data_IF_078729303920
#
_entry.id   IF_078729303920
#
_cell.length_a   1.000
_cell.length_b   1.000
_cell.length_c   1.000
_cell.angle_alpha   90.00
_cell.angle_beta   90.00
_cell.angle_gamma   90.00
#
_symmetry.space_group_name_H-M   'P 1'
#
loop_
_entity.id
_entity.type
_entity.pdbx_description
1 polymer ?
#
# COMPACT_ATOMS: atom_id res chain seq x y z
N UNK A 1 -17.40 -15.91 -75.52
CA UNK A 1 -17.41 -16.23 -74.36
C UNK A 1 -17.16 -15.41 -73.36
N UNK A 2 -18.05 -14.44 -72.58
CA UNK A 2 -17.39 -13.48 -71.76
C UNK A 2 -17.90 -14.17 -70.65
N UNK A 3 -17.23 -14.33 -69.37
CA UNK A 3 -17.78 -14.07 -68.50
C UNK A 3 -17.41 -13.07 -67.01
N UNK A 4 -18.38 -12.47 -66.64
CA UNK A 4 -18.42 -11.04 -65.81
C UNK A 4 -17.47 -10.75 -64.39
N UNK A 5 -16.72 -10.05 -64.85
CA UNK A 5 -15.92 -9.57 -64.01
C UNK A 5 -16.86 -9.46 -62.35
N UNK A 6 -17.95 -9.57 -62.32
CA UNK A 6 -18.54 -8.62 -61.08
C UNK A 6 -18.53 -9.73 -59.97
N UNK A 7 -18.48 -11.07 -60.32
CA UNK A 7 -18.97 -11.73 -59.03
C UNK A 7 -17.74 -12.51 -58.14
N UNK A 8 -16.65 -11.94 -58.33
CA UNK A 8 -15.38 -11.62 -57.65
C UNK A 8 -15.27 -10.52 -56.64
N UNK A 9 -15.86 -9.35 -57.01
CA UNK A 9 -15.97 -8.33 -56.16
C UNK A 9 -16.58 -8.22 -55.14
N UNK A 10 -17.79 -9.06 -54.72
CA UNK A 10 -18.70 -9.39 -54.09
C UNK A 10 -18.61 -10.16 -52.60
N UNK A 11 -17.06 -11.35 -53.06
CA UNK A 11 -16.85 -12.01 -51.85
C UNK A 11 -15.83 -11.14 -50.75
N UNK A 12 -15.18 -10.20 -51.24
CA UNK A 12 -14.22 -9.93 -50.49
C UNK A 12 -14.76 -8.66 -49.56
N UNK A 13 -15.30 -9.06 -49.01
CA UNK A 13 -16.26 -6.97 -48.56
C UNK A 13 -17.06 -7.49 -47.14
N UNK A 14 -17.15 -9.03 -47.10
CA UNK A 14 -17.72 -9.27 -46.08
C UNK A 14 -16.62 -9.73 -44.99
N UNK A 15 -16.07 -8.52 -44.44
CA UNK A 15 -15.38 -8.89 -43.07
C UNK A 15 -16.76 -9.20 -42.25
N UNK A 16 -16.52 -10.74 -41.32
CA UNK A 16 -17.47 -10.61 -40.29
C UNK A 16 -17.45 -10.04 -38.81
N UNK A 17 -18.25 -8.77 -39.11
CA UNK A 17 -18.12 -8.06 -37.63
C UNK A 17 -18.39 -9.03 -36.63
N UNK A 18 -18.67 -10.12 -36.53
CA UNK A 18 -18.65 -11.91 -36.05
C UNK A 18 -18.03 -11.97 -35.60
N UNK A 19 -16.68 -12.43 -35.98
CA UNK A 19 -15.63 -13.00 -36.08
C UNK A 19 -14.90 -12.09 -34.53
N UNK A 20 -14.69 -10.63 -34.57
CA UNK A 20 -13.99 -9.63 -33.36
C UNK A 20 -14.00 -10.89 -31.95
N UNK A 21 -15.86 -10.81 -32.09
CA UNK A 21 -16.00 -11.24 -30.29
C UNK A 21 -15.11 -12.21 -29.98
N UNK A 22 -15.44 -13.15 -31.11
CA UNK A 22 -15.06 -14.84 -31.12
C UNK A 22 -13.73 -15.28 -30.78
N UNK A 23 -13.18 -14.52 -31.58
CA UNK A 23 -11.00 -14.11 -31.63
C UNK A 23 -10.81 -13.84 -30.10
N UNK A 24 -11.48 -12.54 -29.70
CA UNK A 24 -10.88 -12.32 -28.04
C UNK A 24 -11.22 -13.05 -27.01
N UNK A 25 -12.24 -14.49 -27.46
CA UNK A 25 -12.10 -15.42 -25.80
C UNK A 25 -11.82 -16.70 -26.57
N UNK A 26 -11.04 -16.67 -27.92
CA UNK A 26 -10.56 -18.60 -28.13
C UNK A 26 -8.97 -18.61 -28.09
N UNK A 27 -9.10 -19.43 -27.21
CA UNK A 27 -7.47 -19.63 -26.27
C UNK A 27 -7.28 -20.65 -28.00
N UNK A 28 -6.22 -19.89 -28.72
CA UNK A 28 -5.60 -20.19 -29.50
C UNK A 28 -4.29 -21.02 -28.86
N UNK A 29 -3.66 -22.34 -29.04
CA UNK A 29 -2.67 -22.97 -28.70
C UNK A 29 -1.66 -22.23 -28.30
N UNK A 30 -0.87 -20.90 -27.96
CA UNK A 30 0.31 -20.77 -28.21
C UNK A 30 0.72 -20.48 -26.48
N UNK A 31 2.20 -20.79 -26.38
CA UNK A 31 2.43 -21.12 -25.12
C UNK A 31 2.21 -19.54 -24.16
N UNK A 32 2.37 -20.06 -22.75
CA UNK A 32 1.86 -19.16 -21.71
C UNK A 32 2.68 -17.89 -21.68
N UNK A 33 4.03 -17.53 -22.26
CA UNK A 33 4.72 -16.86 -22.39
C UNK A 33 4.98 -15.89 -23.96
N UNK A 34 3.82 -15.83 -24.61
CA UNK A 34 4.01 -14.88 -25.63
C UNK A 34 3.53 -13.45 -25.50
N UNK A 35 4.39 -12.62 -26.31
CA UNK A 35 4.13 -11.06 -25.86
C UNK A 35 2.51 -10.35 -26.14
N UNK A 36 1.62 -11.26 -26.78
CA UNK A 36 0.77 -11.17 -27.54
C UNK A 36 -0.48 -11.24 -25.76
N UNK A 37 -0.10 -12.26 -24.61
CA UNK A 37 -0.55 -11.98 -23.72
C UNK A 37 -0.50 -11.13 -22.90
N UNK A 38 0.43 -10.52 -22.78
CA UNK A 38 0.78 -9.86 -21.81
C UNK A 38 -0.16 -8.23 -22.48
N UNK A 39 0.05 -7.94 -23.77
CA UNK A 39 -0.76 -6.71 -24.05
C UNK A 39 -2.66 -7.00 -24.19
N UNK A 40 -2.89 -8.27 -24.17
CA UNK A 40 -4.11 -8.49 -23.76
C UNK A 40 -4.39 -8.21 -22.13
N UNK A 41 -3.92 -9.00 -21.31
CA UNK A 41 -3.85 -8.74 -19.83
C UNK A 41 -3.87 -6.95 -19.34
N UNK A 42 -2.81 -6.32 -20.41
CA UNK A 42 -2.85 -5.26 -19.45
C UNK A 42 -3.66 -4.83 -20.32
N UNK A 43 -4.63 -4.83 -21.65
CA UNK A 43 -5.89 -4.03 -21.66
C UNK A 43 -7.28 -4.70 -20.83
N UNK A 44 -7.04 -5.65 -20.74
CA UNK A 44 -8.13 -6.16 -19.73
C UNK A 44 -8.14 -5.63 -18.51
N UNK A 45 -7.08 -5.67 -17.92
CA UNK A 45 -7.08 -4.88 -16.35
C UNK A 45 -7.07 -3.26 -16.38
N UNK A 46 -6.38 -2.59 -17.50
CA UNK A 46 -7.25 -1.17 -17.66
C UNK A 46 -8.48 -0.64 -17.74
N UNK A 47 -9.16 -1.30 -18.89
CA UNK A 47 -10.73 -1.56 -19.25
C UNK A 47 -11.14 -1.55 -17.87
N UNK A 48 -11.25 -2.75 -16.94
CA UNK A 48 -11.51 -2.85 -16.14
C UNK A 48 -11.95 -1.74 -14.53
N UNK A 49 -9.92 -1.38 -14.95
CA UNK A 49 -9.64 -0.32 -13.60
C UNK A 49 -10.63 0.73 -13.51
N UNK A 50 -10.49 1.21 -15.45
CA UNK A 50 -11.14 2.66 -15.50
C UNK A 50 -13.50 1.98 -15.11
N UNK A 51 -13.62 0.62 -15.67
CA UNK A 51 -14.88 0.48 -15.34
C UNK A 51 -15.20 0.98 -13.73
N UNK A 52 -14.46 0.33 -12.75
CA UNK A 52 -14.41 0.12 -11.44
C UNK A 52 -14.53 1.98 -10.86
N UNK A 53 -13.36 2.35 -11.31
CA UNK A 53 -13.11 3.78 -11.18
C UNK A 53 -14.51 4.60 -10.91
N UNK A 54 -15.08 4.49 -12.04
CA UNK A 54 -16.72 5.24 -12.49
C UNK A 54 -17.45 5.10 -11.41
N UNK A 55 -17.38 2.95 -10.84
CA UNK A 55 -18.48 2.87 -10.23
C UNK A 55 -18.03 3.20 -8.24
N UNK A 56 -16.64 3.16 -8.12
CA UNK A 56 -16.34 3.67 -6.71
C UNK A 56 -16.63 5.02 -6.40
N UNK A 57 -15.91 6.04 -7.96
CA UNK A 57 -16.67 7.39 -7.69
C UNK A 57 -18.04 7.66 -7.53
N UNK A 58 -19.29 6.67 -8.25
CA UNK A 58 -20.16 6.92 -7.97
C UNK A 58 -20.67 6.64 -6.67
N UNK A 59 -20.41 5.19 -6.08
CA UNK A 59 -20.43 5.00 -4.64
C UNK A 59 -20.18 5.73 -3.31
N UNK A 60 -18.98 6.98 -3.95
CA UNK A 60 -18.30 7.26 -2.91
C UNK A 60 -17.27 6.51 -2.11
N UNK A 61 -16.97 4.78 -2.51
CA UNK A 61 -15.76 4.16 -2.07
C UNK A 61 -14.63 4.57 -2.65
N UNK A 62 -13.89 4.43 -1.14
CA UNK A 62 -12.47 4.12 -1.81
C UNK A 62 -11.63 3.43 -3.17
N UNK A 63 -11.23 4.16 -4.70
CA UNK A 63 -11.04 3.28 -5.05
C UNK A 63 -9.92 2.06 -5.35
N UNK A 64 -9.59 1.76 -4.42
CA UNK A 64 -8.62 0.65 -4.21
C UNK A 64 -9.49 -0.96 -3.63
N UNK A 65 -10.72 -0.20 -3.21
CA UNK A 65 -11.87 -1.43 -2.94
C UNK A 65 -12.04 -2.04 -4.46
N UNK A 66 -12.62 -1.16 -5.05
CA UNK A 66 -12.95 -1.42 -6.55
C UNK A 66 -12.46 -1.88 -7.33
N UNK A 67 -10.85 -1.57 -7.46
CA UNK A 67 -9.62 -1.99 -8.08
C UNK A 67 -9.14 -3.63 -7.77
N UNK A 68 -8.97 -4.17 -5.88
CA UNK A 68 -9.05 -5.41 -5.73
C UNK A 68 -10.18 -6.64 -6.27
N UNK A 69 -11.32 -5.76 -5.89
CA UNK A 69 -12.74 -6.18 -5.92
C UNK A 69 -12.89 -6.76 -8.00
N UNK A 70 -12.29 -5.94 -8.34
CA UNK A 70 -12.27 -6.23 -10.14
C UNK A 70 -10.99 -7.18 -10.48
N UNK A 71 -9.73 -6.93 -9.76
CA UNK A 71 -9.22 -8.16 -10.03
C UNK A 71 -9.59 -9.85 -9.35
N UNK A 72 -10.36 -9.70 -8.10
CA UNK A 72 -11.15 -10.69 -7.64
C UNK A 72 -11.80 -11.47 -9.05
N UNK A 73 -12.53 -10.89 -9.45
CA UNK A 73 -13.74 -11.16 -10.55
C UNK A 73 -12.93 -11.84 -11.72
N UNK A 74 -12.12 -11.14 -12.43
CA UNK A 74 -11.24 -11.16 -13.82
C UNK A 74 -10.42 -12.09 -13.88
N UNK A 75 -9.66 -12.53 -12.64
CA UNK A 75 -8.68 -13.60 -11.94
C UNK A 75 -8.86 -14.94 -12.44
N UNK A 76 -7.56 -15.64 -12.13
CA UNK A 76 -7.95 -16.96 -12.77
C UNK A 76 -8.57 -18.14 -11.75
N UNK A 77 -8.95 -17.34 -10.66
CA UNK A 77 -9.81 -18.37 -9.49
C UNK A 77 -11.23 -18.04 -9.24
N UNK A 78 -12.06 -17.20 -10.26
CA UNK A 78 -13.18 -16.68 -10.37
C UNK A 78 -13.92 -17.16 -11.65
N UNK A 79 -14.06 -18.54 -12.09
CA UNK A 79 -15.25 -19.19 -13.04
C UNK A 79 -16.73 -18.17 -13.04
N UNK A 80 -17.00 -18.13 -14.32
CA UNK A 80 -16.76 -18.33 -15.34
C UNK A 80 -16.33 -16.77 -16.17
N UNK A 81 -15.97 -15.87 -15.36
CA UNK A 81 -15.16 -15.07 -15.49
C UNK A 81 -13.63 -14.48 -15.55
N UNK A 82 -12.97 -15.39 -15.50
CA UNK A 82 -11.11 -15.70 -15.23
C UNK A 82 -11.03 -15.12 -16.64
N UNK A 83 -10.94 -14.03 -16.81
CA UNK A 83 -10.32 -13.22 -18.47
C UNK A 83 -9.03 -13.24 -17.95
N UNK A 84 -8.05 -13.24 -17.18
CA UNK A 84 -6.24 -13.38 -16.83
C UNK A 84 -6.17 -14.63 -16.53
N UNK A 85 -5.61 -15.05 -17.08
CA UNK A 85 -5.32 -16.68 -16.66
C UNK A 85 -3.97 -16.60 -16.17
N UNK A 86 -2.95 -15.68 -16.83
CA UNK A 86 -1.53 -16.07 -16.98
C UNK A 86 -1.13 -15.44 -15.09
N UNK A 87 -0.85 -16.05 -14.53
CA UNK A 87 -0.15 -15.64 -13.12
C UNK A 87 1.29 -14.79 -12.99
N UNK A 88 1.69 -15.39 -14.24
CA UNK A 88 3.64 -14.45 -14.52
C UNK A 88 3.04 -12.95 -14.75
N UNK A 89 2.00 -13.32 -15.90
CA UNK A 89 1.63 -11.57 -16.44
C UNK A 89 1.30 -10.35 -14.95
N UNK A 90 0.87 -11.23 -14.31
CA UNK A 90 -0.09 -11.02 -13.35
C UNK A 90 0.87 -10.36 -11.99
N UNK A 91 1.87 -11.40 -11.82
CA UNK A 91 3.18 -11.39 -10.95
C UNK A 91 4.52 -9.90 -11.27
N UNK A 92 4.30 -10.13 -12.38
CA UNK A 92 5.42 -8.78 -12.95
C UNK A 92 4.37 -7.50 -12.98
N UNK A 93 3.02 -7.57 -13.72
CA UNK A 93 2.34 -6.22 -13.29
C UNK A 93 2.46 -5.76 -11.80
N UNK A 94 2.41 -6.64 -10.28
CA UNK A 94 2.10 -6.18 -9.54
C UNK A 94 3.62 -5.71 -8.76
N UNK A 95 4.57 -6.63 -9.23
CA UNK A 95 6.08 -5.73 -9.17
C UNK A 95 6.69 -4.57 -9.73
N UNK A 96 5.90 -4.16 -10.74
CA UNK A 96 6.00 -2.69 -11.70
C UNK A 96 5.16 -1.79 -10.98
N UNK A 97 3.91 -2.30 -9.99
CA UNK A 97 2.78 -1.35 -9.73
C UNK A 97 3.63 -0.63 -8.31
N UNK A 98 3.96 -1.76 -7.42
CA UNK A 98 4.45 -1.47 -6.25
C UNK A 98 5.92 -0.73 -6.36
N UNK A 99 6.53 -0.72 -7.66
CA UNK A 99 8.06 -0.20 -7.62
C UNK A 99 7.22 1.89 -7.55
N UNK A 100 6.47 1.69 -8.83
CA UNK A 100 5.93 3.39 -9.55
C UNK A 100 5.11 3.57 -7.83
N UNK A 101 4.39 2.95 -7.68
CA UNK A 101 3.27 3.00 -5.98
C UNK A 101 4.73 3.42 -4.86
N UNK A 102 5.64 2.73 -4.60
CA UNK A 102 6.14 3.33 -3.22
C UNK A 102 7.33 4.24 -3.46
N UNK A 103 7.39 4.06 -4.93
CA UNK A 103 8.26 5.39 -5.46
C UNK A 103 7.74 6.93 -5.48
N UNK A 104 6.49 7.26 -5.33
CA UNK A 104 5.68 8.45 -5.35
C UNK A 104 5.45 8.82 -3.64
N UNK A 105 5.22 7.17 -3.13
CA UNK A 105 4.72 7.44 -1.72
C UNK A 105 6.03 7.95 -0.82
N UNK A 106 7.41 7.65 -1.26
CA UNK A 106 8.36 8.22 -1.18
C UNK A 106 9.26 9.50 -1.37
N UNK A 107 8.71 9.92 -2.68
CA UNK A 107 8.94 11.78 -3.02
C UNK A 107 7.89 12.33 -1.85
N UNK A 108 6.72 12.22 -1.53
CA UNK A 108 6.08 12.50 0.14
C UNK A 108 6.61 12.72 1.43
N UNK A 109 7.87 11.98 1.36
CA UNK A 109 8.99 11.90 2.83
C UNK A 109 10.25 12.42 2.76
N UNK A 110 10.44 13.66 2.57
CA UNK A 110 11.22 14.61 2.40
C UNK A 110 11.92 14.39 4.01
N UNK A 111 13.49 13.88 4.08
CA UNK A 111 14.10 13.62 4.79
C UNK A 111 13.74 14.80 6.28
N UNK A 112 13.81 16.02 5.60
CA UNK A 112 13.46 17.11 7.02
C UNK A 112 11.80 17.12 6.91
N UNK A 113 11.24 16.38 6.46
CA UNK A 113 9.78 16.52 7.20
C UNK A 113 9.99 15.31 8.24
N UNK A 114 10.58 13.99 8.07
CA UNK A 114 10.97 13.46 9.11
C UNK A 114 11.54 13.86 10.34
N UNK A 115 12.80 14.77 10.08
CA UNK A 115 12.41 15.98 11.17
C UNK A 115 11.82 16.43 12.37
N UNK A 116 11.33 17.03 11.16
CA UNK A 116 9.73 17.73 11.78
C UNK A 116 8.78 17.06 12.07
N UNK A 117 8.28 15.87 11.81
CA UNK A 117 7.39 15.08 12.79
C UNK A 117 7.45 14.92 14.27
N UNK A 118 8.52 15.48 14.71
CA UNK A 118 8.09 15.56 16.54
C UNK A 118 8.33 13.97 16.95
N UNK A 119 9.12 14.72 18.25
CA UNK A 119 9.65 12.83 18.84
C UNK A 119 8.53 12.32 19.82
N UNK A 120 7.16 12.84 19.61
CA UNK A 120 5.68 12.50 19.82
C UNK A 120 5.55 11.40 18.76
N UNK A 121 5.70 11.65 17.88
CA UNK A 121 5.19 10.19 16.59
C UNK A 121 6.08 9.55 16.85
N UNK A 122 7.05 9.47 16.94
CA UNK A 122 8.49 8.27 16.76
C UNK A 122 8.11 7.39 18.43
N UNK A 123 7.73 8.49 19.85
CA UNK A 123 7.45 7.80 21.09
C UNK A 123 6.05 7.13 20.81
N UNK A 124 5.18 7.18 20.15
CA UNK A 124 3.92 6.51 19.59
C UNK A 124 3.85 5.37 18.98
N UNK A 125 4.65 5.59 17.44
CA UNK A 125 4.88 4.79 16.44
C UNK A 125 5.52 3.43 17.09
N UNK A 126 6.52 3.76 17.40
CA UNK A 126 7.85 2.43 18.23
C UNK A 126 6.76 1.03 19.08
N UNK A 127 6.41 2.09 20.26
CA UNK A 127 5.71 1.26 21.03
C UNK A 127 4.62 0.33 20.04
N UNK A 128 3.35 1.44 19.39
CA UNK A 128 2.59 0.84 18.80
C UNK A 128 2.87 -0.34 17.76
N UNK A 129 3.40 0.16 16.91
CA UNK A 129 3.93 -0.82 15.66
C UNK A 129 4.13 -2.27 16.35
N UNK A 130 5.40 -2.39 17.07
CA UNK A 130 6.08 -3.31 18.14
C UNK A 130 4.32 -3.84 19.10
N UNK A 131 4.53 -3.63 19.56
CA UNK A 131 3.40 -4.16 20.44
C UNK A 131 2.15 -4.75 19.50
N UNK A 132 1.60 -4.15 18.69
CA UNK A 132 0.49 -4.79 17.68
C UNK A 132 1.36 -5.65 17.20
N UNK A 133 2.52 -5.56 16.37
CA UNK A 133 2.70 -6.93 15.88
C UNK A 133 3.17 -8.03 17.09
N UNK A 134 3.29 -7.92 18.07
CA UNK A 134 3.70 -8.61 19.04
C UNK A 134 2.28 -9.18 19.55
N UNK A 135 1.05 -8.67 19.42
CA UNK A 135 0.30 -9.53 20.29
C UNK A 135 -0.69 -9.97 18.85
N UNK A 136 -0.64 -9.31 17.80
CA UNK A 136 -1.26 -10.01 16.23
C UNK A 136 -0.25 -11.20 16.05
N UNK A 137 0.72 -11.59 16.66
CA UNK A 137 1.58 -12.52 15.99
C UNK A 137 1.34 -13.43 17.18
N UNK A 138 1.26 -13.67 18.47
CA UNK A 138 0.73 -14.82 19.03
C UNK A 138 -1.01 -15.02 18.23
N UNK A 139 -1.75 -13.35 18.84
CA UNK A 139 -2.70 -14.43 18.01
C UNK A 139 -3.16 -15.11 16.59
N UNK A 140 -2.19 -15.10 16.02
CA UNK A 140 -1.77 -15.96 14.69
C UNK A 140 -0.99 -17.25 14.42
N UNK A 141 -0.77 -17.14 15.70
CA UNK A 141 -0.19 -18.09 16.53
C UNK A 141 -0.85 -19.58 16.91
N UNK A 142 -1.94 -18.72 17.83
CA UNK A 142 -3.24 -19.45 18.59
C UNK A 142 -3.80 -19.61 17.66
N UNK A 143 -4.42 -19.31 16.07
CA UNK A 143 -5.15 -19.72 14.92
C UNK A 143 -4.55 -20.40 13.99
N UNK A 144 -3.02 -21.31 14.42
CA UNK A 144 -2.78 -22.13 13.86
C UNK A 144 -1.68 -22.10 12.50
N UNK A 145 -1.91 -20.88 12.58
CA UNK A 145 -0.46 -20.48 11.37
C UNK A 145 0.70 -20.51 12.00
N UNK A 146 1.77 -20.53 11.08
CA UNK A 146 3.24 -21.04 10.85
C UNK A 146 3.77 -19.60 11.54
N UNK A 147 5.05 -20.05 12.13
CA UNK A 147 5.58 -18.91 13.19
C UNK A 147 6.00 -17.95 11.62
N UNK A 148 6.61 -17.99 10.17
CA UNK A 148 6.72 -16.93 9.07
C UNK A 148 5.08 -16.61 8.94
N UNK A 149 4.42 -17.46 8.72
CA UNK A 149 2.97 -16.93 8.45
C UNK A 149 2.71 -16.10 9.87
N UNK A 150 2.63 -16.40 10.01
CA UNK A 150 2.57 -15.29 12.04
C UNK A 150 3.06 -13.87 11.87
N UNK A 151 4.53 -14.36 11.64
CA UNK A 151 5.41 -12.74 11.59
C UNK A 151 5.29 -12.02 10.91
N UNK A 152 4.68 -12.40 9.09
CA UNK A 152 4.57 -12.04 8.14
C UNK A 152 2.70 -11.57 8.11
N UNK A 153 1.46 -11.89 8.87
CA UNK A 153 0.38 -11.47 8.97
C UNK A 153 0.62 -10.17 10.05
N UNK A 154 1.29 -10.36 11.04
CA UNK A 154 1.15 -9.76 12.89
C UNK A 154 2.17 -8.33 11.95
N UNK A 155 2.87 -8.02 11.10
CA UNK A 155 3.73 -7.09 10.25
C UNK A 155 2.72 -6.50 9.74
N UNK A 156 2.00 -7.09 8.68
CA UNK A 156 0.66 -6.49 7.57
C UNK A 156 -0.41 -5.85 8.42
N UNK A 157 -0.21 -6.31 9.64
CA UNK A 157 -1.53 -6.03 10.48
C UNK A 157 -0.84 -4.82 11.39
N UNK A 158 0.47 -4.11 11.64
CA UNK A 158 0.97 -3.31 12.69
C UNK A 158 0.59 -2.01 11.44
N UNK A 159 0.78 -1.96 10.26
CA UNK A 159 0.97 -1.08 9.11
C UNK A 159 -0.68 -0.34 9.10
N UNK A 160 -0.36 0.65 9.27
CA UNK A 160 -1.96 1.62 8.76
C UNK A 160 -1.76 2.34 7.30
N UNK A 161 -2.53 2.03 6.79
CA UNK A 161 -2.88 2.75 5.52
C UNK A 161 -3.09 4.16 5.09
N UNK A 162 -1.97 5.20 4.95
CA UNK A 162 -1.64 6.36 4.96
C UNK A 162 -2.85 6.51 3.94
N UNK A 163 -3.15 6.18 2.79
CA UNK A 163 -3.62 6.62 1.76
C UNK A 163 -5.11 6.52 1.80
N UNK A 164 -5.71 5.43 2.04
CA UNK A 164 -7.25 5.08 2.96
C UNK A 164 -7.26 6.22 3.89
N UNK A 165 -6.55 6.60 5.20
CA UNK A 165 -7.03 7.16 6.24
C UNK A 165 -6.96 8.60 6.01
N UNK A 166 -5.99 9.46 4.97
CA UNK A 166 -5.82 10.78 4.62
C UNK A 166 -6.71 11.14 3.70
N UNK A 167 -7.24 10.26 2.80
CA UNK A 167 -8.55 10.43 1.91
C UNK A 167 -9.83 10.74 2.63
N UNK A 168 -9.98 9.97 3.52
CA UNK A 168 -10.96 10.01 4.26
C UNK A 168 -11.34 11.32 5.19
N UNK A 169 -10.15 11.56 6.04
CA UNK A 169 -9.96 12.71 7.16
C UNK A 169 -9.83 14.05 5.82
N UNK A 170 -9.50 14.03 4.51
CA UNK A 170 -9.54 15.14 3.62
C UNK A 170 -11.50 15.31 3.14
N UNK A 171 -12.09 14.10 2.92
CA UNK A 171 -13.64 13.92 2.92
C UNK A 171 -14.29 14.41 3.96
N UNK A 172 -13.87 14.10 5.13
CA UNK A 172 -14.58 15.05 6.53
C UNK A 172 -13.55 16.25 6.73
N UNK A 173 -13.21 16.78 5.85
CA UNK A 173 -12.52 18.64 6.13
C UNK A 173 -11.84 18.12 7.31
N UNK A 174 -10.88 16.85 7.94
CA UNK A 174 -10.05 17.15 8.95
C UNK A 174 -8.99 17.46 8.96
N UNK A 175 -8.15 17.59 7.41
CA UNK A 175 -6.93 17.11 6.85
C UNK A 175 -5.84 18.13 7.77
N UNK A 176 -6.77 19.40 8.55
CA UNK A 176 -5.97 20.68 9.24
C UNK A 176 -5.96 20.21 10.64
N UNK A 177 -6.65 19.28 11.32
CA UNK A 177 -6.70 18.86 12.48
C UNK A 177 -5.74 18.48 13.38
N UNK A 178 -5.51 18.55 14.80
CA UNK A 178 -4.27 18.24 15.75
C UNK A 178 -4.02 16.61 15.60
N UNK A 179 -5.59 15.66 15.40
CA UNK A 179 -5.41 14.64 15.35
C UNK A 179 -4.50 13.87 14.20
N UNK A 180 -5.23 14.45 12.85
CA UNK A 180 -4.63 14.62 11.25
C UNK A 180 -2.99 14.53 11.55
N UNK A 181 -2.61 15.24 11.92
CA UNK A 181 -1.36 15.85 11.69
C UNK A 181 -0.26 14.75 12.44
N UNK A 182 -0.71 13.96 13.71
CA UNK A 182 -0.16 13.31 14.58
C UNK A 182 -0.45 11.87 13.41
N UNK A 183 -1.74 11.40 13.04
CA UNK A 183 -1.59 10.07 11.93
C UNK A 183 -0.69 10.04 11.28
N UNK A 184 -0.29 11.70 10.26
CA UNK A 184 0.39 11.63 9.48
C UNK A 184 1.98 11.29 10.00
N UNK A 185 2.71 11.89 11.15
CA UNK A 185 3.74 12.13 11.62
C UNK A 185 4.19 10.21 11.95
N UNK A 186 2.85 9.53 12.55
CA UNK A 186 2.91 7.98 13.27
C UNK A 186 2.81 7.07 12.00
N UNK A 187 2.21 7.20 11.14
CA UNK A 187 2.79 7.23 9.85
C UNK A 187 3.34 6.77 9.11
N UNK A 188 4.31 7.66 8.69
CA UNK A 188 5.59 7.90 8.04
C UNK A 188 6.82 7.02 9.16
N UNK A 189 6.21 6.99 10.86
CA UNK A 189 7.44 6.08 11.32
C UNK A 189 7.29 4.87 11.23
N UNK A 190 5.88 4.06 10.87
CA UNK A 190 5.40 3.03 11.21
C UNK A 190 5.70 2.59 9.61
N UNK A 191 5.88 3.32 8.48
CA UNK A 191 6.33 2.95 7.09
C UNK A 191 7.61 2.45 7.08
N UNK A 192 8.70 3.30 7.90
CA UNK A 192 9.77 2.99 7.93
C UNK A 192 10.53 1.93 8.72
N UNK A 193 9.59 1.86 10.18
CA UNK A 193 9.55 0.53 10.44
C UNK A 193 9.00 -0.80 10.16
N UNK A 194 8.47 -0.53 9.35
CA UNK A 194 7.47 -2.02 8.50
C UNK A 194 8.05 -2.09 7.30
N UNK A 195 9.19 -1.56 6.71
CA UNK A 195 10.19 -2.17 5.40
C UNK A 195 11.29 -2.29 6.08
N UNK A 196 11.61 -1.62 7.32
CA UNK A 196 12.50 -2.75 8.09
C UNK A 196 12.69 -3.52 8.17
N UNK A 197 11.45 -3.73 9.10
CA UNK A 197 11.19 -5.15 9.26
C UNK A 197 11.07 -6.45 8.41
N UNK A 198 10.19 -5.95 7.31
CA UNK A 198 9.83 -6.05 6.05
C UNK A 198 11.54 -7.16 5.50
N UNK A 199 12.47 -6.17 5.41
CA UNK A 199 13.35 -7.03 4.91
C UNK A 199 14.17 -7.85 5.98
N UNK A 200 13.87 -7.77 7.18
CA UNK A 200 14.69 -8.48 8.49
C UNK A 200 14.06 -9.58 8.16
N UNK A 201 12.46 -9.47 8.21
CA UNK A 201 11.90 -11.61 7.98
C UNK A 201 12.26 -11.84 6.44
N UNK A 202 12.19 -11.62 5.63
CA UNK A 202 12.80 -11.82 3.92
C UNK A 202 13.98 -12.65 4.45
N UNK A 203 15.16 -11.57 4.90
CA UNK A 203 16.67 -12.10 5.11
C UNK A 203 16.67 -13.48 6.09
N UNK A 204 15.35 -13.83 7.10
CA UNK A 204 15.34 -14.41 8.12
C UNK A 204 14.96 -15.86 7.00
N UNK A 205 13.69 -15.30 6.59
CA UNK A 205 13.23 -16.51 5.63
C UNK A 205 13.78 -17.41 4.70
N UNK A 206 14.98 -16.42 3.80
CA UNK A 206 15.69 -16.82 2.74
C UNK A 206 17.20 -18.03 3.45
N UNK A 207 17.46 -18.05 4.67
CA UNK A 207 18.42 -18.47 5.43
C UNK A 207 17.65 -19.93 6.20
N UNK A 208 16.71 -20.17 5.50
CA UNK A 208 16.08 -21.74 5.88
C UNK A 208 16.35 -21.98 7.50
N UNK A 209 15.68 -20.87 8.39
CA UNK A 209 15.46 -21.18 9.45
C UNK A 209 15.85 -21.63 10.94
N UNK A 210 17.80 -22.06 10.34
CA UNK A 210 18.09 -21.71 11.35
C UNK A 210 18.89 -20.66 11.16
N UNK A 211 18.56 -19.89 12.63
CA UNK A 211 18.36 -18.67 13.11
C UNK A 211 20.44 -18.76 13.39
N UNK A 212 21.30 -18.78 12.80
CA UNK A 212 22.72 -18.17 12.94
C UNK A 212 23.04 -16.76 13.77
N UNK A 213 22.84 -16.04 14.86
CA UNK A 213 22.68 -14.83 15.47
C UNK A 213 24.34 -14.11 15.01
N UNK A 214 24.89 -14.41 13.76
CA UNK A 214 25.96 -14.18 12.95
C UNK A 214 25.04 -13.56 11.81
N UNK A 215 24.47 -14.74 11.13
CA UNK A 215 23.66 -14.64 10.05
C UNK A 215 22.84 -13.27 9.78
N UNK A 216 21.95 -13.47 11.34
CA UNK A 216 21.11 -12.02 11.39
C UNK A 216 21.47 -11.18 11.48
N UNK A 217 22.87 -11.19 12.52
CA UNK A 217 23.95 -9.91 12.75
C UNK A 217 24.39 -9.20 11.33
N UNK A 218 24.64 -10.16 10.13
CA UNK A 218 24.86 -9.74 9.02
C UNK A 218 24.21 -9.17 8.13
N UNK A 219 22.57 -9.77 7.90
CA UNK A 219 21.68 -9.04 7.19
C UNK A 219 21.04 -8.24 7.77
N UNK A 220 21.11 -7.89 8.95
CA UNK A 220 20.62 -6.75 9.78
C UNK A 220 21.88 -5.43 9.35
N UNK A 221 22.95 -5.88 9.50
CA UNK A 221 24.50 -4.86 8.77
C UNK A 221 24.35 -4.64 7.19
N UNK A 222 23.40 -5.37 6.60
CA UNK A 222 24.00 -5.26 5.07
C UNK A 222 22.38 -3.96 4.95
N UNK A 223 21.05 -4.33 5.41
CA UNK A 223 20.23 -3.75 5.46
C UNK A 223 20.50 -1.99 5.46
N UNK A 224 20.78 -2.12 6.98
CA UNK A 224 21.29 -0.69 7.70
C UNK A 224 22.40 0.01 7.32
N UNK A 225 23.40 -0.86 6.64
CA UNK A 225 24.66 -0.30 5.43
C UNK A 225 23.82 0.05 3.92
N UNK A 226 23.16 -0.98 3.40
CA UNK A 226 22.46 -0.17 2.13
C UNK A 226 21.44 1.11 2.13
N UNK A 227 20.94 1.23 3.46
CA UNK A 227 19.98 2.33 3.61
C UNK A 227 20.22 3.42 4.15
N UNK A 228 21.47 3.13 4.75
CA UNK A 228 22.58 4.32 5.30
C UNK A 228 23.32 4.51 3.94
N UNK A 229 23.64 3.95 3.46
CA UNK A 229 24.18 4.62 2.21
C UNK A 229 23.51 5.53 1.50
N UNK A 230 22.25 4.36 1.09
CA UNK A 230 21.88 5.46 -0.35
C UNK A 230 20.99 7.13 1.02
N UNK A 231 20.85 6.92 1.92
CA UNK A 231 20.66 7.92 2.81
C UNK A 231 21.42 9.15 2.86
N UNK A 232 22.96 8.40 3.33
CA UNK A 232 24.06 9.39 3.49
C UNK A 232 24.64 9.78 2.25
N UNK A 233 25.13 9.13 1.00
CA UNK A 233 25.27 9.19 0.00
C UNK A 233 24.35 10.17 -1.29
N UNK A 234 23.16 9.12 -1.28
CA UNK A 234 22.47 9.43 -1.78
C UNK A 234 21.61 10.85 -1.78
N UNK A 235 21.06 11.27 -0.57
CA UNK A 235 20.87 11.93 -0.10
C UNK A 235 21.42 14.02 -0.49
N UNK A 236 23.25 13.57 -0.69
CA UNK A 236 23.90 14.32 -0.89
C UNK A 236 24.16 14.46 -2.22
N UNK A 237 24.04 13.70 -3.10
CA UNK A 237 24.49 13.43 -5.02
C UNK A 237 22.61 13.73 -5.87
N UNK A 238 22.41 12.72 -5.39
CA UNK A 238 20.68 12.45 -6.30
C UNK A 238 20.07 13.66 -6.27
N UNK A 239 19.69 14.46 -5.24
CA UNK A 239 19.04 15.78 -5.31
C UNK A 239 19.90 16.89 -6.18
N UNK A 240 21.06 16.81 -6.72
CA UNK A 240 22.02 18.16 -6.92
C UNK A 240 21.88 17.23 -8.83
N UNK A 241 21.76 16.23 -8.62
CA UNK A 241 21.88 15.77 -10.09
C UNK A 241 20.23 15.96 -10.44
N UNK A 242 19.44 16.20 -10.35
CA UNK A 242 17.71 16.16 -10.01
C UNK A 242 17.61 17.64 -10.43
N UNK A 243 17.99 18.72 -9.46
CA UNK A 243 18.10 19.61 -9.39
C UNK A 243 18.82 20.58 -10.24
N UNK A 244 19.73 19.74 -11.06
CA UNK A 244 20.36 20.05 -11.92
C UNK A 244 19.97 20.28 -13.58
N UNK A 245 18.87 19.08 -13.57
CA UNK A 245 18.42 18.56 -14.81
C UNK A 245 17.21 18.82 -14.86
N UNK A 246 16.64 19.48 -13.48
CA UNK A 246 15.49 20.21 -13.50
C UNK A 246 15.39 21.71 -14.17
N UNK A 247 16.50 22.04 -14.04
CA UNK A 247 16.76 23.45 -14.75
C UNK A 247 17.14 23.51 -16.30
N UNK A 248 16.53 22.11 -16.76
CA UNK A 248 16.58 22.33 -18.39
C UNK A 248 15.16 22.44 -18.38
N UNK A 249 14.00 22.28 -17.69
CA UNK A 249 12.80 22.64 -18.11
C UNK A 249 11.98 20.96 -18.58
N UNK A 250 13.40 20.39 -19.00
CA UNK A 250 12.66 18.80 -20.02
C UNK A 250 11.68 18.17 -18.85
N UNK A 251 10.60 17.90 -18.78
CA UNK A 251 9.60 16.95 -18.03
C UNK A 251 10.23 15.40 -18.64
N UNK A 252 10.12 15.17 -20.09
CA UNK A 252 10.76 13.84 -20.55
C UNK A 252 12.09 13.40 -19.80
N UNK A 253 12.89 14.46 -19.79
CA UNK A 253 14.43 13.91 -18.92
C UNK A 253 14.54 13.89 -17.30
N UNK A 254 13.49 14.37 -16.95
CA UNK A 254 13.53 14.26 -15.59
C UNK A 254 12.77 13.47 -15.48
N UNK A 255 11.55 12.53 -15.89
CA UNK A 255 10.59 11.45 -15.46
C UNK A 255 11.72 10.70 -15.84
N UNK A 256 12.57 10.27 -17.04
CA UNK A 256 13.43 8.81 -17.46
C UNK A 256 14.65 9.36 -16.32
N UNK A 257 15.13 10.03 -15.90
CA UNK A 257 15.77 10.04 -14.95
C UNK A 257 15.40 9.46 -13.60
N UNK A 258 13.92 10.25 -12.88
CA UNK A 258 13.76 9.53 -11.78
C UNK A 258 13.20 8.39 -12.01
N UNK A 259 12.53 7.49 -13.02
CA UNK A 259 12.34 6.74 -13.11
C UNK A 259 13.48 5.19 -13.08
N UNK A 260 14.35 5.85 -13.61
CA UNK A 260 16.09 5.04 -14.12
C UNK A 260 16.53 5.23 -12.34
N UNK A 261 16.36 5.94 -11.41
CA UNK A 261 16.49 5.96 -10.22
C UNK A 261 15.58 5.07 -9.61
N UNK A 262 14.34 5.09 -9.75
CA UNK A 262 12.99 4.08 -9.28
C UNK A 262 13.32 2.40 -9.62
N UNK A 263 13.79 2.77 -10.06
CA UNK A 263 13.81 1.27 -10.71
C UNK A 263 15.40 0.48 -10.78
N UNK A 264 16.45 1.25 -10.79
CA UNK A 264 17.63 0.89 -10.45
C UNK A 264 18.26 0.72 -9.12
N UNK A 265 17.38 1.69 -7.99
CA UNK A 265 17.44 1.22 -6.70
C UNK A 265 16.52 0.03 -6.17
N UNK A 266 15.57 0.18 -6.98
CA UNK A 266 14.50 -1.46 -6.50
C UNK A 266 15.34 -2.43 -6.83
N UNK A 267 15.75 -2.52 -8.17
CA UNK A 267 17.10 -3.81 -8.92
C UNK A 267 18.10 -3.94 -7.91
N UNK A 268 18.68 -3.35 -6.87
CA UNK A 268 20.00 -3.12 -6.25
C UNK A 268 19.74 -3.20 -5.00
N UNK A 269 18.20 -3.35 -4.43
CA UNK A 269 17.75 -4.02 -2.78
C UNK A 269 17.26 -5.16 -3.27
N UNK A 270 16.98 -5.82 -4.59
CA UNK A 270 16.71 -6.94 -4.86
C UNK A 270 17.67 -7.80 -4.82
N UNK A 271 19.03 -7.30 -5.47
CA UNK A 271 20.25 -7.97 -5.39
C UNK A 271 20.48 -8.08 -4.33
N UNK A 272 20.25 -7.39 -3.21
CA UNK A 272 20.94 -7.71 -1.33
C UNK A 272 19.93 -8.79 -0.84
N UNK A 273 19.14 -8.64 -1.80
CA UNK A 273 17.99 -10.05 -0.93
C UNK A 273 16.74 -8.93 -0.33
N UNK A 274 16.43 -7.60 -0.24
CA UNK A 274 15.68 -6.90 0.11
C UNK A 274 14.66 -6.88 -0.76
N UNK A 275 13.17 -6.11 -0.58
CA UNK A 275 12.10 -5.89 -1.35
C UNK A 275 12.32 -4.90 -2.21
N UNK A 276 11.79 -4.92 -3.38
CA UNK A 276 12.12 -3.87 -4.47
C UNK A 276 11.39 -2.79 -4.08
N UNK A 277 10.17 -3.10 -3.60
CA UNK A 277 9.77 -2.19 -2.41
C UNK A 277 10.59 -0.88 -1.98
N UNK A 278 11.11 -1.62 -1.01
CA UNK A 278 12.64 -0.79 -0.30
C UNK A 278 13.20 0.19 -1.18
N UNK A 279 13.82 -0.47 -2.27
CA UNK A 279 14.76 0.41 -3.11
C UNK A 279 14.01 1.83 -3.60
N UNK A 280 12.60 1.11 -4.44
CA UNK A 280 11.49 2.33 -4.69
C UNK A 280 11.51 3.76 -3.46
N UNK A 281 10.65 3.30 -2.36
CA UNK A 281 10.36 3.88 -1.19
C UNK A 281 11.92 4.70 -1.06
N UNK A 282 12.92 4.31 -1.21
CA UNK A 282 14.19 5.02 -0.78
C UNK A 282 14.26 6.16 -2.21
N UNK A 283 14.95 5.80 -3.12
CA UNK A 283 14.52 6.22 -4.51
C UNK A 283 13.52 8.01 -4.32
N UNK A 284 12.91 7.19 -3.42
CA UNK A 284 11.75 8.56 -3.70
C UNK A 284 11.77 9.59 -2.86
N UNK A 285 12.28 8.86 -1.58
CA UNK A 285 12.80 9.59 -0.57
C UNK A 285 14.07 10.88 -0.90
N UNK A 286 14.89 10.31 -1.73
CA UNK A 286 15.62 10.82 -2.22
C UNK A 286 15.62 12.04 -3.42
N UNK A 287 14.87 11.50 -4.06
CA UNK A 287 13.87 12.49 -5.26
C UNK A 287 13.29 13.97 -4.16
N UNK A 288 12.47 13.56 -3.11
CA UNK A 288 11.81 14.05 -2.20
C UNK A 288 12.59 15.25 -1.32
N UNK A 289 13.95 15.26 -1.64
CA UNK A 289 15.24 15.79 -0.87
C UNK A 289 15.43 17.33 -2.04
N UNK A 290 15.09 16.77 -3.19
CA UNK A 290 15.52 17.63 -4.54
C UNK A 290 14.34 19.10 -4.47
N UNK A 291 15.15 20.13 -5.03
CA UNK A 291 14.26 21.50 -4.99
C UNK A 291 13.40 21.16 -6.55
N UNK A 292 13.22 20.12 -7.34
CA UNK A 292 12.05 19.85 -8.23
C UNK A 292 11.51 18.76 -8.09
N UNK A 293 11.65 18.24 -6.75
CA UNK A 293 10.75 17.43 -5.85
C UNK A 293 9.09 17.53 -6.35
N UNK A 294 9.06 18.79 -6.74
CA UNK A 294 7.19 19.08 -6.63
C UNK A 294 6.96 18.69 -7.94
N UNK A 295 7.92 19.17 -8.89
CA UNK A 295 7.93 18.77 -10.38
C UNK A 295 8.29 16.89 -10.45
N UNK A 296 8.79 16.41 -10.10
CA UNK A 296 9.19 15.23 -10.20
C UNK A 296 7.61 14.67 -9.82
N UNK A 297 7.14 15.20 -8.68
CA UNK A 297 5.67 14.02 -8.47
C UNK A 297 4.45 14.45 -9.29
N UNK A 298 4.29 15.83 -9.46
CA UNK A 298 3.22 16.41 -10.83
C UNK A 298 3.09 15.12 -11.88
N UNK A 299 4.67 15.06 -12.41
CA UNK A 299 4.93 14.42 -13.85
C UNK A 299 4.88 12.37 -13.56
N UNK A 300 5.10 12.36 -12.42
CA UNK A 300 5.00 10.87 -11.58
C UNK A 300 3.51 10.53 -10.69
N UNK A 301 2.67 11.46 -10.73
CA UNK A 301 1.31 11.14 -9.67
C UNK A 301 0.69 10.22 -11.04
N UNK A 302 0.44 10.90 -12.75
CA UNK A 302 -0.84 9.80 -13.74
C UNK A 302 -0.04 8.35 -13.28
N UNK A 303 1.19 8.27 -13.38
CA UNK A 303 1.89 7.32 -14.07
C UNK A 303 1.73 6.14 -12.15
N UNK A 304 1.91 7.20 -10.85
CA UNK A 304 0.96 6.08 -9.69
C UNK A 304 0.16 6.02 -9.71
N UNK A 305 -1.11 6.69 -10.31
CA UNK A 305 -2.50 6.35 -10.10
C UNK A 305 -2.88 5.24 -11.38
N UNK A 306 -1.88 4.85 -12.53
CA UNK A 306 -2.56 3.58 -13.34
C UNK A 306 -1.38 2.70 -12.98
N UNK A 307 -0.09 2.84 -12.47
CA UNK A 307 0.08 1.36 -11.65
C UNK A 307 -0.41 0.83 -10.70
N UNK A 308 -0.74 1.65 -9.86
CA UNK A 308 -1.27 1.55 -8.11
C UNK A 308 -2.66 1.02 -9.15
N UNK A 309 -3.41 0.92 -9.74
CA UNK A 309 -4.72 0.08 -10.80
C UNK A 309 -4.00 -1.24 -11.17
N UNK A 310 -3.16 -1.61 -11.71
CA UNK A 310 -2.55 -2.30 -12.54
C UNK A 310 -2.16 -3.10 -11.21
N UNK A 311 -1.61 -2.75 -10.35
CA UNK A 311 -1.00 -3.40 -8.58
C UNK A 311 -2.12 -3.87 -8.24
N UNK A 312 -3.42 -3.00 -7.67
CA UNK A 312 -4.59 -3.81 -6.57
C UNK A 312 -5.05 -4.87 -7.65
N UNK A 313 -5.63 -4.40 -8.82
CA UNK A 313 -6.30 -5.65 -9.52
C UNK A 313 -5.18 -6.53 -9.65
N UNK A 314 -4.12 -6.98 -10.26
CA UNK A 314 -3.49 -8.06 -10.03
C UNK A 314 -3.14 -8.93 -8.93
N UNK A 315 -3.21 -8.00 -7.77
CA UNK A 315 -3.25 -8.53 -6.40
C UNK A 315 -4.57 -9.09 -5.83
N UNK A 316 -5.63 -8.60 -6.25
CA UNK A 316 -6.90 -9.19 -6.66
C UNK A 316 -7.14 -10.14 -6.74
N UNK A 317 -6.48 -10.54 -8.57
CA UNK A 317 -6.67 -11.62 -9.15
C UNK A 317 -6.17 -12.56 -8.35
N UNK A 318 -5.21 -12.27 -7.75
CA UNK A 318 -4.34 -13.81 -7.05
C UNK A 318 -4.93 -14.10 -5.84
N UNK A 319 -6.11 -13.54 -5.71
CA UNK A 319 -6.82 -13.69 -4.20
C UNK A 319 -7.88 -15.13 -4.61
N UNK A 320 -7.66 -16.37 -4.30
CA UNK A 320 -8.65 -17.26 -4.02
C UNK A 320 -9.58 -17.22 -3.35
N UNK A 321 -11.61 -16.99 -4.27
CA UNK A 321 -12.35 -16.99 -3.52
C UNK A 321 -13.01 -17.78 -2.90
N UNK A 322 -12.32 -19.34 -3.11
CA UNK A 322 -12.48 -20.88 -3.17
C UNK A 322 -12.30 -20.77 -1.52
N UNK A 323 -11.24 -19.91 -0.55
CA UNK A 323 -10.87 -20.20 0.60
C UNK A 323 -11.80 -19.07 1.39
N UNK A 324 -12.37 -18.18 0.78
CA UNK A 324 -12.48 -17.00 1.66
C UNK A 324 -13.53 -17.66 3.19
N UNK A 325 -14.90 -18.60 2.75
CA UNK A 325 -15.20 -18.96 4.19
C UNK A 325 -14.84 -19.74 5.22
N UNK A 326 -13.50 -20.29 4.63
CA UNK A 326 -12.71 -20.78 6.03
C UNK A 326 -11.97 -19.70 6.86
N UNK A 327 -11.65 -18.79 5.80
CA UNK A 327 -10.54 -17.56 5.95
C UNK A 327 -11.58 -16.38 6.73
N UNK A 328 -12.77 -16.05 6.89
CA UNK A 328 -13.22 -15.04 6.97
C UNK A 328 -13.08 -14.85 8.82
N UNK A 329 -13.51 -15.98 9.37
CA UNK A 329 -13.20 -16.24 11.18
C UNK A 329 -11.74 -15.53 11.52
N UNK A 330 -10.50 -16.03 10.90
CA UNK A 330 -9.23 -15.74 11.13
C UNK A 330 -9.37 -14.38 10.84
N UNK A 331 -9.55 -13.72 9.68
CA UNK A 331 -9.50 -12.14 9.46
C UNK A 331 -10.09 -11.40 10.12
N UNK A 332 -11.38 -11.77 10.43
CA UNK A 332 -12.29 -10.58 11.54
C UNK A 332 -11.63 -10.80 12.87
N UNK A 333 -10.77 -11.77 13.24
CA UNK A 333 -10.59 -12.12 14.70
C UNK A 333 -8.73 -11.16 14.42
N UNK A 334 -7.87 -11.24 13.71
CA UNK A 334 -6.69 -10.63 13.50
C UNK A 334 -7.20 -9.09 12.79
N UNK A 335 -8.34 -8.93 12.34
CA UNK A 335 -8.72 -7.03 12.19
C UNK A 335 -9.13 -6.33 13.84
N UNK A 336 -9.99 -7.13 14.69
CA UNK A 336 -10.25 -6.95 15.65
C UNK A 336 -9.09 -7.14 16.73
N UNK A 337 -8.05 -8.08 16.49
CA UNK A 337 -7.26 -8.09 17.35
C UNK A 337 -6.25 -6.17 17.68
N UNK A 338 -6.08 -6.05 15.87
CA UNK A 338 -4.96 -5.22 15.36
C UNK A 338 -5.56 -3.66 15.56
N UNK A 339 -6.95 -3.58 15.68
CA UNK A 339 -7.95 -2.68 15.67
C UNK A 339 -7.63 -2.17 17.41
N UNK A 340 -8.11 -3.44 18.22
CA UNK A 340 -8.12 -2.96 19.63
C UNK A 340 -6.43 -2.20 20.34
N UNK A 341 -5.29 -3.69 19.81
CA UNK A 341 -3.98 -2.95 20.32
C UNK A 341 -3.65 -2.03 19.91
N UNK A 342 -3.67 -1.04 18.39
CA UNK A 342 -3.38 -0.21 17.64
C UNK A 342 -4.34 1.14 18.76
N UNK A 343 -5.62 0.74 18.63
CA UNK A 343 -6.70 2.08 19.41
C UNK A 343 -5.69 2.49 20.74
N UNK A 344 -5.92 1.17 21.60
CA UNK A 344 -5.66 1.05 23.05
C UNK A 344 -4.10 1.50 23.35
N UNK A 345 -3.19 1.11 22.78
CA UNK A 345 -1.58 2.24 23.03
C UNK A 345 -1.87 3.15 22.53
N UNK A 346 -1.92 3.93 21.43
CA UNK A 346 -1.89 5.23 20.69
C UNK A 346 -2.69 6.02 21.83
N UNK A 347 -3.67 5.98 22.18
CA UNK A 347 -4.96 6.14 22.85
C UNK A 347 -4.13 6.54 24.13
N UNK A 348 -3.46 5.44 24.90
CA UNK A 348 -2.92 5.48 26.29
C UNK A 348 -1.75 6.15 25.92
N UNK A 349 -0.84 6.33 25.24
CA UNK A 349 0.47 7.02 25.11
C UNK A 349 0.02 8.48 24.83
N UNK A 350 -0.63 8.70 24.50
CA UNK A 350 -1.35 10.46 23.81
C UNK A 350 -1.90 10.72 25.25
N UNK A 351 -2.96 10.18 25.80
CA UNK A 351 -3.72 10.77 27.05
C UNK A 351 -2.48 10.42 28.06
N UNK A 352 -1.35 10.29 28.00
CA UNK A 352 -0.44 10.32 29.28
C UNK A 352 0.51 10.93 29.06
N UNK A 353 0.40 11.80 27.51
CA UNK A 353 1.31 13.08 27.03
C UNK A 353 0.02 14.17 27.67
N UNK A 354 0.51 15.75 28.32
CA UNK A 354 -0.58 16.54 28.73
C UNK A 354 -0.38 17.41 27.71
N UNK A 355 0.22 17.41 26.65
CA UNK A 355 -0.27 18.29 25.45
C UNK A 355 -0.99 17.89 24.70
N UNK A 356 -1.34 16.50 24.62
CA UNK A 356 -2.59 16.23 23.93
C UNK A 356 -3.63 16.19 25.01
N UNK A 357 -4.95 16.92 24.42
CA UNK A 357 -6.23 16.25 25.12
C UNK A 357 -6.76 14.70 24.43
N UNK A 358 -8.13 14.80 25.87
CA UNK A 358 -8.32 13.02 25.27
C UNK A 358 -9.11 12.74 23.59
N UNK A 359 -9.84 14.18 23.01
CA UNK A 359 -10.60 13.83 22.17
C UNK A 359 -9.36 13.31 21.12
N UNK A 360 -8.17 14.29 20.90
CA UNK A 360 -6.87 14.26 20.10
C UNK A 360 -6.38 13.01 20.19
N UNK A 361 -6.06 12.47 21.24
CA UNK A 361 -6.01 10.87 21.72
C UNK A 361 -6.94 9.89 21.68
N UNK A 362 -8.11 10.16 20.97
CA UNK A 362 -9.23 9.28 20.65
C UNK A 362 -8.97 9.05 19.72
N UNK A 363 -9.12 10.54 18.66
CA UNK A 363 -9.36 10.89 17.40
C UNK A 363 -8.62 9.83 16.49
N UNK A 364 -7.10 10.25 16.98
CA UNK A 364 -5.53 9.63 16.78
C UNK A 364 -5.48 8.02 16.75
N UNK A 365 -5.79 7.37 17.71
CA UNK A 365 -6.25 6.01 18.05
C UNK A 365 -6.91 5.61 16.83
N UNK A 366 -8.03 6.26 17.11
CA UNK A 366 -9.42 5.80 16.09
C UNK A 366 -8.57 5.46 14.37
N UNK A 367 -8.13 6.64 13.99
CA UNK A 367 -7.76 6.57 12.57
C UNK A 367 -6.46 6.04 12.18
N UNK A 368 -5.84 5.77 13.36
CA UNK A 368 -4.73 5.07 13.38
C UNK A 368 -4.80 3.37 13.43
N UNK A 369 -6.08 3.12 13.74
CA UNK A 369 -6.40 1.76 13.99
C UNK A 369 -7.47 0.83 12.97
N UNK A 370 -7.98 2.23 12.20
CA UNK A 370 -9.13 1.83 10.97
C UNK A 370 -8.36 1.12 9.68
N UNK A 371 -7.58 1.47 9.25
CA UNK A 371 -7.01 1.03 8.01
C UNK A 371 -6.27 0.39 7.84
N UNK A 372 -6.24 -0.60 7.08
CA UNK A 372 -4.97 -1.40 6.30
C UNK A 372 -5.18 -1.21 4.86
N UNK A 373 -4.30 -1.14 4.59
CA UNK A 373 -4.21 -1.07 2.79
C UNK A 373 -2.85 -1.35 2.05
N UNK A 374 -2.36 -1.11 1.20
CA UNK A 374 -1.59 -1.17 -0.07
C UNK A 374 -0.13 -2.11 0.62
N UNK A 375 0.32 -1.39 1.66
CA UNK A 375 1.70 -1.96 2.44
C UNK A 375 1.33 -3.23 3.11
N UNK A 376 -0.18 -3.64 3.13
CA UNK A 376 -0.16 -4.66 3.99
C UNK A 376 -0.09 -5.91 3.15
N UNK A 377 -0.91 -5.90 1.75
CA UNK A 377 -0.65 -6.99 0.91
C UNK A 377 0.94 -6.57 -0.30
N UNK A 378 1.94 -5.89 0.22
CA UNK A 378 3.31 -5.78 -0.39
C UNK A 378 4.21 -6.53 0.84
N UNK A 379 3.79 -6.62 2.14
CA UNK A 379 3.94 -7.40 3.25
C UNK A 379 4.14 -8.81 2.62
N UNK A 380 2.61 -8.95 2.16
CA UNK A 380 2.45 -10.66 1.81
C UNK A 380 3.10 -11.35 0.20
N UNK A 381 3.03 -10.03 -0.32
CA UNK A 381 3.77 -10.55 -2.13
C UNK A 381 5.46 -10.38 -1.38
N UNK A 382 6.18 -9.69 -1.04
CA UNK A 382 7.20 -10.17 -0.49
C UNK A 382 7.54 -11.53 0.72
N UNK A 383 6.29 -11.66 1.31
CA UNK A 383 6.33 -12.85 2.17
C UNK A 383 6.92 -14.06 0.61
N UNK A 384 5.76 -14.29 0.19
CA UNK A 384 5.14 -15.04 -1.02
C UNK A 384 6.65 -14.96 -1.89
N UNK A 385 7.59 -13.99 -2.20
CA UNK A 385 8.19 -14.26 -3.32
C UNK A 385 9.44 -14.83 -2.67
N UNK A 386 9.99 -14.61 -1.69
CA UNK A 386 10.81 -15.63 -0.74
C UNK A 386 10.13 -17.07 -0.41
N UNK A 387 8.74 -17.31 -0.80
CA UNK A 387 8.42 -18.53 0.03
C UNK A 387 8.01 -18.82 1.29
N UNK A 388 8.52 -17.71 1.87
CA UNK A 388 7.95 -17.89 3.21
C UNK A 388 6.41 -18.13 4.65
N UNK A 389 5.76 -17.65 3.28
CA UNK A 389 4.02 -17.63 3.46
C UNK A 389 3.77 -18.28 2.81
N UNK A 390 2.49 -19.53 3.43
CA UNK A 390 1.98 -20.48 3.03
C UNK A 390 0.60 -19.38 2.42
N UNK A 391 0.29 -20.11 1.38
CA UNK A 391 -1.11 -19.87 0.11
C UNK A 391 -2.50 -18.95 1.04
N UNK A 392 -2.52 -19.38 2.43
CA UNK A 392 -4.02 -18.48 3.07
C UNK A 392 -3.58 -17.06 3.69
N UNK A 393 -1.82 -16.51 3.60
CA UNK A 393 -2.07 -15.44 4.07
C UNK A 393 -2.24 -14.23 3.27
N UNK A 394 -2.11 -14.77 2.01
CA UNK A 394 -2.58 -13.24 0.86
C UNK A 394 -3.94 -13.09 0.77
N UNK A 395 -5.14 -14.40 0.85
CA UNK A 395 -6.02 -13.97 1.15
C UNK A 395 -6.93 -13.22 1.83
N UNK A 396 -6.36 -13.36 3.23
CA UNK A 396 -6.64 -13.18 4.62
C UNK A 396 -6.48 -11.83 4.79
N UNK A 397 -5.12 -10.91 3.89
CA UNK A 397 -4.94 -9.70 4.18
C UNK A 397 -5.44 -8.82 3.19
N UNK A 398 -6.08 -9.64 1.92
CA UNK A 398 -7.12 -9.03 0.91
C UNK A 398 -8.30 -8.79 1.64
N UNK A 399 -8.94 -9.94 2.47
CA UNK A 399 -10.45 -9.48 3.42
C UNK A 399 -9.88 -8.50 3.64
N UNK A 400 -9.02 -8.69 4.70
CA UNK A 400 -8.35 -7.77 5.58
C UNK A 400 -8.49 -5.93 5.33
N UNK A 401 -7.68 -6.04 4.15
CA UNK A 401 -8.12 -4.61 3.39
C UNK A 401 -8.90 -3.86 3.00
N UNK A 402 -9.77 -4.76 2.24
CA UNK A 402 -11.38 -4.58 1.85
C UNK A 402 -12.17 -4.33 2.74
N UNK A 403 -12.05 -4.75 4.31
CA UNK A 403 -13.19 -4.99 5.24
C UNK A 403 -12.77 -3.43 5.72
N UNK A 404 -11.13 -3.45 5.87
CA UNK A 404 -10.66 -2.28 7.13
C UNK A 404 -11.06 -1.14 6.05
N UNK A 405 -10.89 -1.12 4.59
CA UNK A 405 -10.56 0.61 4.30
C UNK A 405 -12.46 0.73 4.17
N UNK A 406 -12.95 0.02 4.04
CA UNK A 406 -14.52 0.08 4.29
C UNK A 406 -15.06 1.12 5.81
N UNK A 407 -14.86 0.14 6.64
CA UNK A 407 -14.58 0.25 8.36
C UNK A 407 -14.39 1.72 8.32
N UNK A 408 -12.90 2.27 7.98
CA UNK A 408 -12.56 4.12 8.35
C UNK A 408 -13.19 4.50 8.20
N UNK A 409 -14.00 4.82 7.07
CA UNK A 409 -15.30 5.74 6.81
C UNK A 409 -16.04 6.08 7.76
N UNK A 410 -16.45 5.08 8.25
CA UNK A 410 -17.56 4.85 9.55
C UNK A 410 -16.51 5.32 10.86
N UNK A 411 -15.30 4.89 11.09
CA UNK A 411 -14.34 4.59 12.34
C UNK A 411 -14.35 6.39 12.58
N UNK A 412 -13.82 6.61 11.90
CA UNK A 412 -13.42 8.11 11.60
C UNK A 412 -14.73 9.25 12.15
N UNK A 413 -15.62 8.97 11.22
CA UNK A 413 -16.77 9.80 11.30
C UNK A 413 -17.66 9.54 12.55
N UNK A 414 -17.26 8.85 13.00
CA UNK A 414 -17.68 8.11 14.52
C UNK A 414 -16.99 9.13 15.31
N UNK A 415 -15.31 9.09 15.16
CA UNK A 415 -14.62 9.84 16.01
C UNK A 415 -14.46 11.09 15.73
N UNK A 416 -15.09 11.61 14.94
CA UNK A 416 -15.30 13.15 14.47
C UNK A 416 -16.31 13.55 15.31
N UNK A 417 -17.47 12.77 15.61
CA UNK A 417 -18.88 13.45 16.05
C UNK A 417 -18.91 13.32 17.60
N UNK A 418 -17.72 12.60 18.10
CA UNK A 418 -17.65 12.51 19.80
C UNK A 418 -17.14 13.96 20.17
N UNK A 419 -17.75 14.88 20.19
CA UNK A 419 -17.57 15.95 21.74
C UNK A 419 -17.58 15.71 22.88
N UNK A 420 -15.99 15.44 23.27
CA UNK A 420 -16.38 15.40 24.91
C UNK A 420 -16.43 17.41 25.28
N UNK A 421 -17.50 17.55 26.12
CA UNK A 421 -17.56 18.68 26.65
C UNK A 421 -16.25 19.54 27.05
N UNK A 422 -15.64 20.74 26.31
CA UNK A 422 -14.59 20.89 26.89
C UNK A 422 -14.50 21.25 28.62
N UNK A 423 -13.83 20.54 29.12
CA UNK A 423 -13.37 20.16 30.69
C UNK A 423 -13.53 22.57 30.91
N UNK A 424 -14.24 22.58 31.42
CA UNK A 424 -13.84 24.19 32.04
C UNK A 424 -12.43 24.23 31.63
N UNK A 425 -12.22 25.70 31.18
CA UNK A 425 -11.11 26.25 31.48
C UNK A 425 -11.21 26.74 33.07
N UNK A 426 -9.70 26.83 33.47
CA UNK A 426 -9.92 27.39 34.68
C UNK A 426 -10.35 28.67 35.17
N UNK A 427 -10.76 29.49 34.08
CA UNK A 427 -11.52 30.81 34.06
C UNK A 427 -12.80 30.23 33.54
N UNK A 428 -13.64 29.42 33.73
CA UNK A 428 -14.26 29.36 33.40
C UNK A 428 -15.08 28.33 34.55
N UNK A 429 -14.21 27.88 35.02
CA UNK A 429 -14.21 27.05 37.01
C UNK A 429 -14.40 28.47 37.87
N UNK A 430 -13.62 29.57 37.62
CA UNK A 430 -13.63 30.68 38.51
C UNK A 430 -15.29 31.53 38.34
N UNK A 431 -15.29 31.58 36.79
CA UNK A 431 -16.80 32.21 36.58
C UNK A 431 -18.20 31.56 37.37
N UNK A 432 -18.07 30.22 37.16
CA UNK A 432 -18.75 29.30 37.84
C UNK A 432 -18.93 29.56 39.64
N UNK A 433 -17.93 29.42 39.80
CA UNK A 433 -17.71 29.65 41.45
C UNK A 433 -17.99 30.96 42.13
N UNK A 434 -18.39 31.78 41.35
CA UNK A 434 -18.57 33.58 41.20
C UNK A 434 -19.93 33.88 41.29
N UNK A 435 -20.80 33.02 40.34
CA UNK A 435 -21.67 33.06 39.99
C UNK A 435 -22.92 32.45 41.37
N UNK A 436 -22.52 31.90 42.45
CA UNK A 436 -23.44 31.19 43.13
C UNK A 436 -23.06 32.14 44.85
N UNK A 437 -22.76 33.47 44.86
CA UNK A 437 -23.20 33.91 45.75
C UNK A 437 -24.34 35.25 45.16
N UNK A 438 -25.35 34.92 45.58
CA UNK A 438 -26.46 35.89 45.93
C UNK A 438 -27.74 35.16 46.06
#
# INVERSE_FOLDING_TARGET
MSFPLSYIMLQQLSVPLVSFGGQLFSHGSTSPSSPDFLVQDFAVIMIVAAIMLIITHRLKQPMVIGYILAGMIIGPYTPPFSLIQNVNSLNTFAELGIIMLLFVIGTEFPIAKLRSVGRISIVVAIPESIGTLVIVFFVAQTLGFSTFDSLFLALAMSITSTVVTVRVLEELGMIKDKSTVLILGITIVEDIIAITTLGIFQSLATNAGQVSILQVSISIGIVAAFIGSILLLGSRYVPKIIDKIGKTEDYALILIVILGLAFGLSFAAKELGLSVATGAFLAGVLVAESKSANVARVITTPLRDMFAAIFFISIGALIDLSHIPMLIVPAMLLILTSFASKFFIITAILAGAKRYGGITALRTGLGMASARGELSLVVAKAGQDVGAIGSSVFPILGIVTIVTAFMTSYVIKFGSMIRISPALTSDEKKKFRFGFKL
#
